data_IF_233662472656
#
_entry.id   IF_233662472656
#
_cell.length_a   1.000
_cell.length_b   1.000
_cell.length_c   1.000
_cell.angle_alpha   90.00
_cell.angle_beta   90.00
_cell.angle_gamma   90.00
#
_symmetry.space_group_name_H-M   'P 1'
#
loop_
_entity.id
_entity.type
_entity.pdbx_description
1 polymer ?
#
# COMPACT_ATOMS: atom_id res chain seq x y z
N UNK A 1 -17.54 36.06 16.53
CA UNK A 1 -17.61 35.05 17.06
C UNK A 1 -18.05 34.20 15.87
N UNK A 2 -17.54 33.30 15.52
CA UNK A 2 -18.15 32.37 14.71
C UNK A 2 -16.62 31.61 14.71
N UNK A 3 -16.50 30.57 15.67
CA UNK A 3 -15.46 29.47 16.29
C UNK A 3 -15.54 28.23 14.81
N UNK A 4 -14.64 28.68 13.82
CA UNK A 4 -14.66 27.20 12.79
C UNK A 4 -13.17 26.39 14.35
N UNK A 5 -13.86 25.91 14.69
CA UNK A 5 -12.92 24.67 15.78
C UNK A 5 -12.51 23.84 14.32
N UNK A 6 -11.45 24.38 13.52
CA UNK A 6 -10.88 22.85 13.04
C UNK A 6 -10.74 21.94 14.10
N UNK A 7 -11.02 21.32 14.84
CA UNK A 7 -10.95 20.21 15.57
C UNK A 7 -9.76 19.40 14.95
N UNK A 8 -8.57 19.34 15.23
CA UNK A 8 -7.27 18.42 14.90
C UNK A 8 -7.86 17.25 15.20
N UNK A 9 -8.02 16.67 14.27
CA UNK A 9 -8.15 15.21 14.19
C UNK A 9 -6.57 14.92 14.88
N UNK A 10 -6.43 14.08 15.61
CA UNK A 10 -5.42 13.46 16.08
C UNK A 10 -4.26 13.39 15.21
N UNK A 11 -3.15 13.63 15.08
CA UNK A 11 -2.19 13.66 14.15
C UNK A 11 -1.86 12.11 13.63
N UNK A 12 -2.90 11.55 13.00
CA UNK A 12 -2.62 10.30 12.25
C UNK A 12 -1.52 10.13 12.12
N UNK A 13 -0.99 8.90 12.25
CA UNK A 13 0.10 8.73 11.82
C UNK A 13 -0.19 7.78 10.21
N UNK A 14 0.23 8.79 9.42
CA UNK A 14 -0.03 8.22 7.97
C UNK A 14 1.25 7.81 6.87
N UNK A 15 1.38 6.61 5.94
CA UNK A 15 2.26 5.80 5.86
C UNK A 15 2.26 5.96 4.52
N UNK A 16 3.12 5.81 3.46
CA UNK A 16 3.15 5.76 2.12
C UNK A 16 4.33 5.14 1.55
N UNK A 17 3.75 3.81 1.15
CA UNK A 17 4.27 2.26 0.23
C UNK A 17 4.26 2.97 -1.12
N UNK A 18 5.54 2.64 -1.73
CA UNK A 18 5.78 3.29 -2.95
C UNK A 18 5.51 1.17 -3.69
N UNK A 19 4.63 0.76 -4.20
CA UNK A 19 4.57 -0.67 -4.58
C UNK A 19 4.95 -0.58 -5.87
N UNK A 20 5.24 0.37 -6.64
CA UNK A 20 6.18 0.47 -8.05
C UNK A 20 6.93 1.76 -7.85
N UNK A 21 7.95 1.27 -8.96
CA UNK A 21 8.61 2.57 -9.19
C UNK A 21 9.89 1.72 -10.59
N UNK A 22 9.71 2.13 -11.41
CA UNK A 22 9.44 1.87 -13.10
C UNK A 22 11.11 1.25 -13.47
N UNK A 23 11.16 0.43 -12.86
CA UNK A 23 12.23 -0.43 -12.25
C UNK A 23 12.73 -1.99 -13.18
N UNK A 24 13.20 -1.99 -14.02
CA UNK A 24 13.21 -3.39 -14.17
C UNK A 24 14.09 -4.00 -13.94
N UNK A 25 14.17 -4.92 -12.86
CA UNK A 25 15.39 -5.01 -11.86
C UNK A 25 14.93 -7.01 -11.86
N UNK A 26 13.38 -6.98 -12.12
CA UNK A 26 12.49 -8.14 -12.04
C UNK A 26 12.09 -8.74 -13.46
N UNK A 27 12.37 -7.97 -14.61
CA UNK A 27 12.29 -8.55 -15.68
C UNK A 27 12.76 -10.27 -15.95
N UNK A 28 12.22 -11.14 -16.47
CA UNK A 28 10.98 -11.10 -17.28
C UNK A 28 9.56 -11.19 -16.24
N UNK A 29 9.49 -11.80 -14.70
CA UNK A 29 8.87 -12.04 -13.89
C UNK A 29 7.20 -10.75 -13.52
N UNK A 30 7.73 -9.31 -13.89
CA UNK A 30 7.30 -8.60 -13.38
C UNK A 30 6.35 -7.60 -14.84
N UNK A 31 6.46 -8.32 -15.83
CA UNK A 31 5.34 -8.42 -16.88
C UNK A 31 4.26 -8.58 -17.01
N UNK A 32 3.71 -9.47 -16.03
CA UNK A 32 2.43 -9.97 -16.12
C UNK A 32 1.94 -9.79 -14.97
N UNK A 33 2.63 -9.33 -13.50
CA UNK A 33 2.51 -9.15 -12.53
C UNK A 33 2.87 -7.88 -11.71
N UNK A 34 2.51 -6.96 -10.95
CA UNK A 34 3.48 -5.73 -10.22
C UNK A 34 4.14 -6.70 -9.53
N UNK A 35 5.25 -6.09 -8.96
CA UNK A 35 6.57 -6.68 -7.65
C UNK A 35 5.84 -6.86 -6.70
N UNK A 36 4.57 -6.05 -6.29
CA UNK A 36 4.38 -5.69 -4.78
C UNK A 36 3.03 -7.61 -4.79
N UNK A 37 2.59 -7.42 -5.67
CA UNK A 37 1.76 -8.68 -5.65
C UNK A 37 2.96 -10.68 -5.98
N UNK A 38 3.77 -10.12 -6.38
CA UNK A 38 4.68 -11.46 -6.17
C UNK A 38 4.68 -12.16 -4.98
N UNK A 39 4.20 -13.58 -5.01
CA UNK A 39 4.80 -13.89 -3.89
C UNK A 39 6.15 -14.13 -3.59
N UNK A 40 5.94 -14.06 -1.62
CA UNK A 40 7.17 -14.54 -0.96
C UNK A 40 6.73 -15.34 -0.14
N UNK A 41 7.27 -16.93 0.46
CA UNK A 41 6.64 -17.60 0.93
C UNK A 41 5.34 -18.08 0.95
N UNK A 42 4.68 -18.14 -0.27
CA UNK A 42 3.29 -18.27 -0.88
C UNK A 42 2.35 -16.70 0.07
N UNK A 43 2.90 -16.01 0.49
CA UNK A 43 2.31 -14.38 0.46
C UNK A 43 2.46 -13.18 -0.45
N UNK A 44 1.83 -12.47 -0.98
CA UNK A 44 2.23 -11.67 -1.98
C UNK A 44 2.80 -10.37 -1.04
N UNK A 45 4.14 -10.09 -1.85
CA UNK A 45 5.07 -9.00 -0.61
C UNK A 45 4.62 -8.00 -0.31
N UNK A 46 3.53 -7.27 -0.82
CA UNK A 46 2.58 -6.00 0.10
C UNK A 46 1.88 -6.82 1.14
N UNK A 47 1.54 -7.88 1.62
CA UNK A 47 1.00 -8.10 2.54
C UNK A 47 1.74 -8.14 4.33
N UNK A 48 2.86 -8.27 3.71
CA UNK A 48 3.71 -8.63 5.03
C UNK A 48 4.44 -6.47 4.77
N UNK A 49 4.23 -5.71 4.06
CA UNK A 49 4.26 -4.35 4.39
C UNK A 49 2.60 -3.86 5.00
N UNK A 50 1.95 -3.78 4.87
CA UNK A 50 0.61 -3.72 5.58
C UNK A 50 0.93 -4.36 6.56
N UNK A 51 1.18 -5.66 6.84
CA UNK A 51 0.97 -5.90 8.72
C UNK A 51 1.83 -5.50 9.11
N UNK A 52 3.45 -5.02 8.90
CA UNK A 52 4.29 -4.31 9.49
C UNK A 52 3.80 -2.82 10.12
N UNK A 53 3.03 -2.36 9.05
CA UNK A 53 2.52 -0.54 9.11
C UNK A 53 1.13 -0.80 10.25
N UNK A 54 0.61 -1.88 10.17
CA UNK A 54 -0.45 -2.07 11.11
C UNK A 54 -0.06 -2.29 12.57
N UNK A 55 1.04 -3.38 12.67
CA UNK A 55 1.51 -3.24 13.87
C UNK A 55 2.10 -1.89 14.83
N UNK A 56 2.72 -1.07 13.63
CA UNK A 56 3.31 0.00 13.76
C UNK A 56 1.96 0.93 14.27
N UNK A 57 1.06 0.87 14.33
CA UNK A 57 0.29 1.66 14.30
C UNK A 57 -0.32 2.76 13.83
N UNK A 58 0.19 2.43 12.34
CA UNK A 58 0.02 3.52 11.21
C UNK A 58 -1.72 3.37 11.03
N UNK A 59 -2.46 5.01 11.56
CA UNK A 59 -4.00 4.97 11.03
C UNK A 59 -4.59 5.19 9.51
N UNK A 60 -3.25 5.56 8.55
CA UNK A 60 -3.51 5.67 7.15
C UNK A 60 -2.42 4.96 6.28
N UNK A 61 -2.85 4.30 5.14
CA UNK A 61 -1.36 4.12 4.45
C UNK A 61 -1.81 4.48 3.37
N UNK A 62 -1.44 4.88 1.97
CA UNK A 62 -1.48 5.34 0.79
C UNK A 62 -0.52 4.67 -0.22
N UNK A 63 -1.05 3.92 -0.64
CA UNK A 63 0.16 2.97 -1.93
C UNK A 63 -0.09 3.24 -3.05
N UNK A 64 1.27 3.65 -3.57
CA UNK A 64 2.11 4.06 -4.94
C UNK A 64 1.82 3.14 -6.01
N UNK A 65 1.14 2.92 -6.81
CA UNK A 65 1.25 2.24 -7.94
C UNK A 65 0.88 2.93 -9.24
N UNK A 66 1.95 1.95 -10.21
CA UNK A 66 1.83 2.55 -11.62
C UNK A 66 1.46 1.53 -12.82
N UNK A 67 2.36 0.34 -12.44
CA UNK A 67 1.80 -0.61 -13.37
C UNK A 67 0.72 -1.28 -12.95
N UNK A 68 -0.40 -1.55 -13.89
CA UNK A 68 -1.35 -2.75 -13.57
C UNK A 68 -1.72 -2.19 -11.99
N UNK A 69 -2.03 -1.11 -11.54
CA UNK A 69 -2.53 -0.71 -10.54
C UNK A 69 -4.12 -1.50 -9.80
N UNK A 70 -4.89 -1.40 -10.98
CA UNK A 70 -6.00 -2.43 -10.50
C UNK A 70 -5.51 -3.81 -10.07
N UNK A 71 -4.57 -4.79 -10.68
CA UNK A 71 -4.48 -5.77 -9.62
C UNK A 71 -4.07 -5.47 -7.99
N UNK A 72 -3.47 -4.55 -8.05
CA UNK A 72 -3.05 -4.22 -6.63
C UNK A 72 -4.16 -3.50 -5.69
N UNK A 73 -5.07 -2.36 -6.27
CA UNK A 73 -6.42 -2.22 -5.79
C UNK A 73 -7.22 -3.41 -5.43
N UNK A 74 -7.05 -4.04 -6.29
CA UNK A 74 -8.23 -5.34 -6.38
C UNK A 74 -7.77 -6.42 -5.06
N UNK A 75 -6.46 -6.33 -4.69
CA UNK A 75 -5.91 -7.47 -3.68
C UNK A 75 -6.19 -6.63 -2.37
N UNK A 76 -5.45 -5.65 -2.24
CA UNK A 76 -6.03 -4.44 -0.93
C UNK A 76 -7.47 -4.73 -0.97
N UNK A 77 -8.39 -4.51 -1.66
CA UNK A 77 -9.93 -4.27 -1.43
C UNK A 77 -10.04 -5.83 -0.82
N UNK A 78 -9.58 -6.90 -1.07
CA UNK A 78 -9.65 -8.58 -0.43
C UNK A 78 -8.92 -8.62 0.99
N UNK A 79 -7.90 -7.70 1.04
CA UNK A 79 -7.01 -7.73 2.77
C UNK A 79 -7.96 -6.74 3.82
N UNK A 80 -8.44 -6.08 3.03
CA UNK A 80 -8.99 -4.94 3.93
C UNK A 80 -10.73 -5.43 4.16
N UNK A 81 -10.95 -6.50 3.52
CA UNK A 81 -12.71 -6.63 3.44
C UNK A 81 -12.77 -7.88 4.62
#
# INVERSE_FOLDING_TARGET
MSSDRVEAAEDAIQAVVIADSFNYRFLPVTIEQPRALLPLVNRPLIDYTVEFLAVAGVQEIFVYCCTRAEAVRAHLERLTG
#
